data_IF_077017912420
#
_entry.id   IF_077017912420
#
_cell.length_a   1.000
_cell.length_b   1.000
_cell.length_c   1.000
_cell.angle_alpha   90.00
_cell.angle_beta   90.00
_cell.angle_gamma   90.00
#
_symmetry.space_group_name_H-M   'P 1'
#
loop_
_entity.id
_entity.type
_entity.pdbx_description
1 polymer ?
#
# COMPACT_ATOMS: atom_id res chain seq x y z
N UNK A 1 -29.38 -62.51 -22.94
CA UNK A 1 -28.07 -62.93 -22.93
C UNK A 1 -27.39 -62.62 -24.81
N UNK A 2 -27.03 -61.81 -25.32
CA UNK A 2 -26.20 -61.38 -26.43
C UNK A 2 -27.12 -60.62 -26.94
N UNK A 3 -26.24 -60.38 -28.82
CA UNK A 3 -26.34 -58.81 -29.06
C UNK A 3 -27.38 -59.15 -30.51
N UNK A 4 -27.47 -57.77 -30.62
CA UNK A 4 -27.39 -57.59 -32.28
C UNK A 4 -26.97 -56.09 -32.66
N UNK A 5 -25.87 -55.83 -33.38
CA UNK A 5 -25.55 -54.82 -34.36
C UNK A 5 -26.82 -54.73 -35.61
N UNK A 6 -26.97 -53.69 -36.16
CA UNK A 6 -27.20 -54.05 -37.66
C UNK A 6 -27.28 -52.07 -38.08
N UNK A 7 -26.38 -52.10 -39.36
CA UNK A 7 -26.49 -51.25 -40.22
C UNK A 7 -27.39 -51.03 -41.53
N UNK A 8 -27.89 -49.92 -41.86
CA UNK A 8 -28.63 -49.61 -43.33
C UNK A 8 -28.72 -48.58 -43.63
N UNK A 9 -27.80 -48.03 -44.59
CA UNK A 9 -28.02 -46.83 -45.18
C UNK A 9 -28.95 -46.63 -46.48
N UNK A 10 -29.27 -45.69 -47.32
CA UNK A 10 -28.90 -44.16 -47.42
C UNK A 10 -30.20 -43.51 -48.11
N UNK A 11 -30.40 -42.68 -48.58
CA UNK A 11 -30.61 -41.69 -49.71
C UNK A 11 -31.89 -40.05 -49.67
N UNK A 12 -30.79 -38.85 -50.02
CA UNK A 12 -30.87 -38.29 -51.45
C UNK A 12 -32.24 -37.55 -51.19
N UNK A 13 -32.37 -36.20 -51.24
CA UNK A 13 -31.78 -35.10 -52.13
C UNK A 13 -32.55 -33.60 -51.71
N UNK A 14 -32.31 -32.61 -51.80
CA UNK A 14 -33.40 -31.65 -51.83
C UNK A 14 -32.10 -29.98 -51.90
N UNK A 15 -31.87 -29.31 -52.56
CA UNK A 15 -30.80 -28.29 -52.96
C UNK A 15 -31.73 -27.21 -51.97
N UNK A 16 -30.68 -26.15 -51.62
CA UNK A 16 -31.32 -24.60 -51.40
C UNK A 16 -30.03 -24.14 -50.85
N UNK A 17 -29.47 -23.14 -51.29
CA UNK A 17 -28.55 -22.37 -51.24
C UNK A 17 -28.79 -21.42 -50.04
N UNK A 18 -27.93 -21.04 -49.38
CA UNK A 18 -27.32 -19.82 -49.19
C UNK A 18 -26.33 -19.56 -47.63
N UNK A 19 -25.41 -18.30 -47.73
CA UNK A 19 -23.89 -18.85 -46.98
C UNK A 19 -24.02 -18.12 -45.58
N UNK A 20 -23.30 -19.19 -44.79
CA UNK A 20 -23.17 -18.16 -44.04
C UNK A 20 -21.37 -18.51 -43.49
N UNK A 21 -20.92 -17.14 -43.60
CA UNK A 21 -19.54 -16.67 -43.62
C UNK A 21 -19.82 -16.49 -41.79
N UNK A 22 -19.08 -17.45 -40.71
CA UNK A 22 -19.10 -17.62 -39.61
C UNK A 22 -18.39 -16.28 -39.59
N UNK A 23 -18.14 -15.08 -38.80
CA UNK A 23 -17.24 -14.07 -38.22
C UNK A 23 -17.00 -14.78 -37.23
N UNK A 24 -15.43 -14.67 -37.25
CA UNK A 24 -14.14 -14.82 -36.18
C UNK A 24 -14.88 -13.65 -34.80
N UNK A 25 -15.01 -14.60 -33.78
CA UNK A 25 -15.23 -13.94 -32.46
C UNK A 25 -13.85 -13.47 -32.70
N UNK A 26 -13.33 -12.02 -32.39
CA UNK A 26 -12.13 -11.42 -31.97
C UNK A 26 -12.34 -11.65 -30.37
N UNK A 27 -11.44 -11.68 -29.64
CA UNK A 27 -11.19 -11.81 -28.38
C UNK A 27 -11.32 -9.96 -27.80
N UNK A 28 -11.74 -9.82 -26.67
CA UNK A 28 -11.70 -8.47 -26.42
C UNK A 28 -10.42 -8.16 -25.87
N UNK A 29 -9.29 -8.11 -26.16
CA UNK A 29 -8.44 -7.12 -26.22
C UNK A 29 -8.34 -5.83 -26.92
N UNK A 30 -8.90 -5.70 -27.83
CA UNK A 30 -8.80 -4.20 -28.66
C UNK A 30 -10.21 -3.72 -28.75
N UNK A 31 -10.96 -3.34 -27.79
CA UNK A 31 -11.60 -2.44 -27.07
C UNK A 31 -11.30 -1.29 -26.64
N UNK A 32 -10.80 -0.32 -27.35
CA UNK A 32 -10.25 1.00 -27.28
C UNK A 32 -11.18 1.84 -25.94
N UNK A 33 -10.35 2.03 -25.35
CA UNK A 33 -11.03 2.56 -24.17
C UNK A 33 -11.84 3.75 -24.44
N UNK A 34 -12.62 3.85 -24.37
CA UNK A 34 -14.17 4.62 -24.54
C UNK A 34 -13.38 5.24 -23.32
N UNK A 35 -13.36 6.75 -23.72
CA UNK A 35 -12.67 7.87 -22.43
C UNK A 35 -14.59 8.24 -22.51
N UNK A 36 -14.90 7.57 -21.24
CA UNK A 36 -16.49 8.42 -20.57
C UNK A 36 -15.94 9.50 -20.28
N UNK A 37 -16.61 10.56 -21.34
CA UNK A 37 -16.43 12.12 -20.74
C UNK A 37 -17.71 12.03 -19.55
N UNK A 38 -17.44 12.33 -18.63
CA UNK A 38 -18.13 12.32 -17.33
C UNK A 38 -19.25 13.27 -17.30
N UNK A 39 -20.91 12.34 -17.16
CA UNK A 39 -21.75 13.77 -17.05
C UNK A 39 -21.89 14.53 -15.85
N UNK A 40 -20.84 14.74 -15.66
CA UNK A 40 -20.18 15.48 -13.95
C UNK A 40 -20.25 16.84 -14.38
N UNK A 41 -19.61 17.38 -15.95
CA UNK A 41 -19.32 18.73 -15.86
C UNK A 41 -20.56 19.53 -15.65
N UNK A 42 -20.37 20.13 -14.81
CA UNK A 42 -21.02 21.90 -13.69
C UNK A 42 -21.68 21.23 -12.53
N UNK A 43 -21.85 19.81 -11.66
CA UNK A 43 -22.04 19.36 -10.79
C UNK A 43 -21.06 19.93 -9.31
N UNK A 44 -21.45 20.73 -8.29
CA UNK A 44 -20.72 20.98 -7.15
C UNK A 44 -19.92 20.08 -6.59
N UNK A 45 -20.61 18.53 -6.56
CA UNK A 45 -19.73 17.43 -6.26
C UNK A 45 -19.46 16.68 -7.20
N UNK A 46 -17.82 15.94 -7.42
CA UNK A 46 -17.68 15.21 -8.12
C UNK A 46 -16.93 14.62 -8.31
N UNK A 47 -16.54 13.55 -8.68
CA UNK A 47 -15.19 12.34 -8.82
C UNK A 47 -14.38 12.65 -9.68
N UNK A 48 -13.29 11.91 -9.58
CA UNK A 48 -12.09 12.60 -10.28
C UNK A 48 -11.62 10.94 -10.63
N UNK A 49 -11.11 10.82 -11.93
CA UNK A 49 -10.25 9.48 -12.24
C UNK A 49 -9.21 9.29 -10.88
N UNK A 50 -9.09 7.89 -10.45
CA UNK A 50 -8.66 7.41 -9.38
C UNK A 50 -7.07 8.01 -9.78
N UNK A 51 -6.27 8.36 -8.67
CA UNK A 51 -4.72 8.61 -8.60
C UNK A 51 -3.91 7.03 -8.59
N UNK A 52 -2.77 7.23 -8.76
CA UNK A 52 -2.04 5.97 -8.63
C UNK A 52 -1.95 5.41 -9.79
N UNK A 53 -1.26 4.23 -10.07
CA UNK A 53 -0.83 3.32 -11.42
C UNK A 53 -1.69 2.46 -11.02
N UNK A 54 -2.11 1.50 -9.69
CA UNK A 54 -3.21 0.65 -9.31
C UNK A 54 -4.64 1.20 -9.29
N UNK A 55 -4.71 2.87 -9.46
CA UNK A 55 -6.14 3.07 -9.31
C UNK A 55 -7.14 3.17 -8.16
N UNK A 56 -5.87 3.09 -6.98
CA UNK A 56 -6.38 2.59 -5.37
C UNK A 56 -6.65 3.94 -4.77
N UNK A 57 -6.50 5.09 -5.30
CA UNK A 57 -6.68 6.00 -4.74
C UNK A 57 -8.16 6.84 -5.21
N UNK A 58 -8.71 7.37 -4.71
CA UNK A 58 -10.06 7.58 -4.91
C UNK A 58 -9.88 9.04 -4.76
N UNK A 59 -10.51 9.97 -5.74
CA UNK A 59 -10.51 11.20 -5.57
C UNK A 59 -11.61 11.98 -5.92
N UNK A 60 -12.22 13.47 -5.29
CA UNK A 60 -13.26 13.77 -5.73
C UNK A 60 -12.93 15.33 -4.96
N UNK A 61 -13.89 16.03 -5.47
CA UNK A 61 -13.74 17.43 -5.23
C UNK A 61 -15.14 17.84 -5.36
N UNK A 62 -15.71 19.04 -4.45
CA UNK A 62 -16.98 20.00 -4.10
C UNK A 62 -16.58 21.14 -4.35
N UNK A 63 -17.29 21.69 -5.15
CA UNK A 63 -17.47 23.07 -5.38
C UNK A 63 -15.46 23.31 -6.36
N UNK A 64 -14.87 24.27 -6.30
CA UNK A 64 -13.63 24.42 -6.99
C UNK A 64 -13.14 24.95 -5.82
N UNK A 65 -12.18 23.34 -5.55
CA UNK A 65 -11.38 24.04 -4.43
C UNK A 65 -9.88 24.49 -4.72
N UNK A 66 -9.65 25.82 -4.08
CA UNK A 66 -8.26 26.30 -4.94
C UNK A 66 -6.98 25.72 -3.90
N UNK A 67 -5.78 25.55 -4.48
CA UNK A 67 -4.84 25.26 -4.18
C UNK A 67 -4.05 26.35 -3.34
N UNK A 68 -4.44 26.58 -2.13
CA UNK A 68 -3.35 27.32 -1.24
C UNK A 68 -1.73 26.32 -0.07
N UNK A 69 -1.18 27.25 0.00
CA UNK A 69 -0.35 26.85 1.00
C UNK A 69 -0.47 26.05 2.32
N UNK A 70 -1.54 26.53 2.73
CA UNK A 70 -2.30 26.15 3.99
C UNK A 70 -3.19 25.19 3.87
N UNK A 71 -2.90 23.96 4.46
CA UNK A 71 -3.68 22.73 4.05
C UNK A 71 -4.42 22.49 5.75
N UNK A 72 -6.09 22.68 5.69
CA UNK A 72 -6.58 21.83 7.12
C UNK A 72 -6.88 20.54 6.27
N UNK A 73 -5.88 19.38 6.46
CA UNK A 73 -6.46 17.88 5.95
C UNK A 73 -7.36 17.54 7.45
N UNK A 74 -8.10 16.89 7.26
CA UNK A 74 -9.25 15.56 8.09
C UNK A 74 -9.61 14.30 7.66
N UNK A 75 -9.90 13.89 8.82
CA UNK A 75 -10.42 12.32 8.74
C UNK A 75 -11.64 12.45 8.36
N UNK A 76 -12.77 11.48 7.60
CA UNK A 76 -14.28 11.21 7.59
C UNK A 76 -14.65 10.67 9.14
N UNK A 77 -14.68 9.20 9.33
CA UNK A 77 -15.50 9.08 9.57
C UNK A 77 -14.87 8.90 11.40
N UNK A 78 -15.41 9.40 12.36
CA UNK A 78 -14.84 9.81 13.75
C UNK A 78 -14.63 10.48 14.00
N UNK A 79 -14.16 11.83 12.84
CA UNK A 79 -13.69 13.16 12.65
C UNK A 79 -15.01 14.07 12.08
N UNK A 80 -15.07 14.14 10.95
CA UNK A 80 -16.28 15.14 10.35
C UNK A 80 -17.69 14.93 10.48
N UNK A 81 -18.15 13.20 10.96
CA UNK A 81 -18.92 12.81 10.90
C UNK A 81 -18.96 11.31 12.06
N UNK A 82 -19.71 11.31 13.13
CA UNK A 82 -19.80 9.43 14.03
C UNK A 82 -19.15 8.34 12.99
N UNK A 83 -18.44 7.70 13.52
CA UNK A 83 -18.23 6.70 13.03
C UNK A 83 -19.33 5.84 12.74
N UNK A 84 -19.28 5.37 11.13
CA UNK A 84 -20.20 4.58 10.65
C UNK A 84 -19.52 3.15 10.73
N UNK A 85 -20.14 2.00 11.41
CA UNK A 85 -19.66 1.22 11.41
C UNK A 85 -20.05 0.00 11.05
N UNK A 86 -21.83 0.72 9.91
CA UNK A 86 -22.92 -0.49 9.32
C UNK A 86 -22.59 -0.04 8.09
N UNK A 87 -21.86 0.53 7.52
CA UNK A 87 -21.66 1.00 6.06
C UNK A 87 -22.82 1.33 5.57
N UNK A 88 -23.46 2.66 6.33
CA UNK A 88 -25.20 2.93 5.77
C UNK A 88 -24.81 3.97 5.21
N UNK A 89 -25.74 4.60 4.23
CA UNK A 89 -25.82 5.94 3.40
C UNK A 89 -26.54 7.08 4.83
N UNK A 90 -27.18 6.41 5.65
CA UNK A 90 -26.88 7.36 6.79
C UNK A 90 -26.28 7.93 7.53
N UNK A 91 -25.79 9.29 7.88
CA UNK A 91 -24.86 9.77 8.65
C UNK A 91 -25.09 11.14 9.60
N UNK A 92 -24.36 11.36 10.56
CA UNK A 92 -24.57 12.25 11.21
C UNK A 92 -23.35 13.31 11.83
N UNK A 93 -23.36 14.44 11.56
CA UNK A 93 -22.07 15.05 11.84
C UNK A 93 -21.52 14.49 13.10
N UNK A 94 -20.54 14.49 13.73
CA UNK A 94 -19.73 13.98 14.52
C UNK A 94 -19.92 15.24 16.13
N UNK A 95 -19.97 16.95 15.89
CA UNK A 95 -20.58 17.56 16.55
C UNK A 95 -21.43 18.35 15.46
N UNK A 96 -22.52 19.03 15.96
CA UNK A 96 -23.55 20.39 15.15
C UNK A 96 -22.21 20.90 14.73
N UNK A 97 -21.64 21.82 15.14
CA UNK A 97 -20.02 22.93 15.03
C UNK A 97 -19.33 22.33 13.70
N UNK A 98 -19.30 21.12 13.55
CA UNK A 98 -18.28 21.02 12.67
C UNK A 98 -18.82 21.52 11.35
N UNK A 99 -19.83 21.91 10.43
CA UNK A 99 -19.92 22.45 9.28
C UNK A 99 -19.40 24.31 9.47
N UNK A 100 -19.62 24.85 10.60
CA UNK A 100 -19.22 26.25 11.10
C UNK A 100 -17.96 26.42 10.84
N UNK A 101 -17.18 25.27 11.56
CA UNK A 101 -15.81 25.34 11.87
C UNK A 101 -14.72 24.77 10.66
N UNK A 102 -15.18 24.35 9.61
CA UNK A 102 -15.25 24.02 8.14
C UNK A 102 -14.98 25.11 7.11
N UNK A 103 -16.20 26.48 7.50
CA UNK A 103 -16.06 27.21 7.04
C UNK A 103 -15.19 28.38 7.84
N UNK A 104 -15.44 28.35 9.08
CA UNK A 104 -13.94 29.28 9.31
C UNK A 104 -12.82 29.21 8.85
N UNK A 105 -12.58 27.78 9.00
CA UNK A 105 -10.93 27.49 8.06
C UNK A 105 -10.80 27.75 6.68
N UNK A 106 -11.84 28.02 6.21
CA UNK A 106 -11.76 27.99 4.41
C UNK A 106 -11.96 29.97 4.09
N UNK A 107 -12.61 30.40 5.39
CA UNK A 107 -12.87 31.71 5.34
C UNK A 107 -11.00 32.20 5.85
N UNK A 108 -10.61 31.51 6.76
CA UNK A 108 -8.82 32.03 6.64
C UNK A 108 -7.84 31.29 6.14
N UNK A 109 -8.25 30.91 4.66
CA UNK A 109 -7.46 30.48 3.86
C UNK A 109 -7.04 29.37 3.44
N UNK A 110 -7.42 28.23 4.60
CA UNK A 110 -7.16 26.86 4.43
C UNK A 110 -7.69 26.82 3.07
N UNK A 111 -7.21 25.47 2.77
CA UNK A 111 -7.82 24.33 1.67
C UNK A 111 -8.10 23.09 2.66
N UNK A 112 -9.41 23.00 2.49
CA UNK A 112 -10.22 21.71 2.89
C UNK A 112 -9.79 20.47 2.61
N UNK A 113 -9.00 19.34 3.11
CA UNK A 113 -8.69 17.93 2.70
C UNK A 113 -9.26 17.08 3.18
N UNK A 114 -9.99 15.93 2.64
CA UNK A 114 -10.41 14.92 3.46
C UNK A 114 -9.74 13.98 2.94
N UNK A 115 -8.87 13.28 4.05
CA UNK A 115 -8.15 12.40 3.94
C UNK A 115 -8.97 10.53 4.62
N UNK A 116 -9.27 9.62 4.09
CA UNK A 116 -9.94 8.43 4.02
C UNK A 116 -9.41 7.18 3.94
N UNK A 117 -9.61 6.16 4.46
CA UNK A 117 -9.20 4.88 4.22
C UNK A 117 -10.60 4.07 4.28
N UNK A 118 -10.90 3.75 3.16
CA UNK A 118 -11.84 2.58 2.58
C UNK A 118 -11.74 1.32 1.88
N UNK A 119 -11.17 0.73 2.61
CA UNK A 119 -11.33 -0.98 2.59
C UNK A 119 -12.26 -1.50 2.22
N UNK A 120 -13.21 -1.51 1.06
CA UNK A 120 -14.67 -1.41 1.34
C UNK A 120 -15.01 -2.17 -0.42
N UNK A 121 -15.84 -3.17 0.02
CA UNK A 121 -16.39 -4.08 -1.35
C UNK A 121 -16.78 -3.29 -2.19
N UNK A 122 -17.58 -3.94 -3.44
CA UNK A 122 -17.81 -2.39 -4.47
C UNK A 122 -19.04 -2.20 -4.12
N UNK A 123 -20.25 -3.34 -3.69
CA UNK A 123 -21.56 -2.62 -3.10
C UNK A 123 -21.67 -1.21 -1.89
N UNK A 124 -20.45 -1.74 -0.94
CA UNK A 124 -20.27 -0.68 0.03
C UNK A 124 -19.81 0.28 -0.50
N UNK A 125 -18.94 0.28 -1.36
CA UNK A 125 -18.32 1.38 -1.76
C UNK A 125 -19.33 2.61 -2.51
N UNK A 126 -20.29 2.00 -3.54
CA UNK A 126 -21.47 2.57 -3.93
C UNK A 126 -22.24 3.46 -3.15
N UNK A 127 -22.37 2.65 -1.94
CA UNK A 127 -23.31 3.19 -0.68
C UNK A 127 -22.46 4.66 0.30
N UNK A 128 -21.02 4.55 0.12
CA UNK A 128 -20.22 5.20 0.53
C UNK A 128 -20.20 6.26 -0.35
N UNK A 129 -20.24 6.21 -1.20
CA UNK A 129 -19.79 7.37 -2.45
C UNK A 129 -21.40 8.06 -2.38
N UNK A 130 -22.19 7.44 -2.04
CA UNK A 130 -23.86 8.05 -1.90
C UNK A 130 -23.59 9.34 -0.55
N UNK A 131 -23.16 8.17 0.36
CA UNK A 131 -22.93 9.28 1.58
C UNK A 131 -21.99 10.31 1.63
N UNK A 132 -21.00 10.32 1.00
CA UNK A 132 -19.96 11.58 0.46
C UNK A 132 -20.78 12.18 -0.22
N UNK A 133 -21.36 12.38 -1.34
CA UNK A 133 -22.22 12.99 -1.94
C UNK A 133 -23.03 13.85 -1.12
N UNK A 134 -23.96 13.26 -0.11
CA UNK A 134 -25.06 13.84 0.74
C UNK A 134 -24.18 14.61 1.87
N UNK A 135 -22.98 14.19 1.97
CA UNK A 135 -22.12 15.27 2.66
C UNK A 135 -21.86 16.33 2.19
N UNK A 136 -21.28 15.95 0.97
CA UNK A 136 -20.94 17.47 0.21
C UNK A 136 -21.99 18.29 0.21
N UNK A 137 -23.20 17.33 -0.07
CA UNK A 137 -24.54 18.91 -0.16
C UNK A 137 -24.66 19.67 1.24
N UNK A 138 -24.07 18.97 2.08
CA UNK A 138 -24.51 19.54 3.54
C UNK A 138 -23.41 20.59 3.79
N UNK A 139 -22.08 20.95 2.77
CA UNK A 139 -21.15 21.55 2.94
C UNK A 139 -21.47 22.85 1.76
N UNK A 140 -22.40 22.83 1.14
CA UNK A 140 -22.32 23.13 -0.02
C UNK A 140 -21.12 24.58 -0.23
N UNK A 141 -21.29 25.45 0.83
CA UNK A 141 -20.23 26.21 1.14
C UNK A 141 -18.77 26.39 1.67
N UNK A 142 -18.44 25.10 1.73
CA UNK A 142 -17.00 24.45 1.91
C UNK A 142 -16.48 24.12 0.52
N UNK A 143 -15.82 24.58 -0.39
CA UNK A 143 -14.77 23.59 -1.36
C UNK A 143 -13.70 23.09 -0.65
N UNK A 144 -13.78 21.66 -0.90
CA UNK A 144 -13.09 20.69 -0.14
C UNK A 144 -12.59 19.76 -1.87
N UNK A 145 -11.27 18.92 -0.90
CA UNK A 145 -10.80 17.81 -1.60
C UNK A 145 -11.01 16.90 -1.51
N UNK A 146 -11.11 15.82 -1.67
CA UNK A 146 -11.47 14.34 -1.15
C UNK A 146 -10.72 12.89 -1.03
N UNK A 147 -9.53 12.56 -0.67
CA UNK A 147 -8.80 11.56 -1.00
C UNK A 147 -9.59 10.35 -0.59
N UNK A 148 -9.30 8.83 -0.93
CA UNK A 148 -9.94 7.87 0.00
C UNK A 148 -9.34 7.03 -0.74
N UNK A 149 -8.21 6.06 0.02
CA UNK A 149 -7.52 4.79 -0.12
C UNK A 149 -8.70 3.52 0.01
N UNK A 150 -8.42 3.06 -1.19
CA UNK A 150 -9.14 1.46 -1.13
C UNK A 150 -8.63 0.59 -0.53
N UNK A 151 -7.59 0.22 -0.41
CA UNK A 151 -6.72 -0.98 -1.00
C UNK A 151 -5.18 -0.86 0.39
N UNK A 152 -4.93 -1.86 0.85
CA UNK A 152 -3.82 -1.22 2.13
C UNK A 152 -2.56 -1.41 1.08
N UNK A 153 -2.23 -0.49 0.62
CA UNK A 153 -0.90 0.09 -0.02
C UNK A 153 -0.57 1.31 0.66
N UNK A 154 0.68 2.26 -0.57
CA UNK A 154 1.41 3.51 0.04
C UNK A 154 0.19 4.63 -0.11
N UNK A 155 -1.35 4.51 -0.37
CA UNK A 155 -1.76 5.54 0.14
C UNK A 155 -3.39 5.31 1.54
N UNK A 156 -2.89 4.21 2.02
CA UNK A 156 -3.88 3.61 3.05
C UNK A 156 -2.90 4.73 4.44
N UNK A 157 -3.53 5.51 5.02
CA UNK A 157 -2.91 6.06 6.04
C UNK A 157 -2.37 4.44 7.15
N UNK A 158 -1.41 4.57 7.53
CA UNK A 158 -0.41 6.21 7.71
C UNK A 158 1.06 6.00 6.84
N UNK A 159 0.42 5.85 5.64
CA UNK A 159 1.47 5.95 4.64
C UNK A 159 1.15 7.15 4.01
N UNK A 160 1.95 8.17 3.44
CA UNK A 160 1.76 9.52 2.77
C UNK A 160 0.95 9.81 1.62
N UNK A 161 0.97 8.04 0.90
CA UNK A 161 1.08 8.42 -0.56
C UNK A 161 -0.29 9.33 -0.89
N UNK A 162 -1.44 9.37 -0.40
CA UNK A 162 -2.58 10.18 -0.18
C UNK A 162 -2.14 11.91 -0.16
N UNK A 163 -1.11 12.58 0.73
CA UNK A 163 -0.56 13.55 0.85
C UNK A 163 0.39 13.99 -0.47
N UNK A 164 1.15 13.00 -1.20
CA UNK A 164 1.93 13.35 -1.96
C UNK A 164 1.68 13.82 -3.32
N UNK A 165 -0.01 12.86 -3.45
CA UNK A 165 -0.63 13.34 -4.63
C UNK A 165 -1.16 14.73 -4.45
N UNK A 166 -1.40 15.11 -3.23
CA UNK A 166 -1.91 16.48 -3.29
C UNK A 166 -0.92 17.35 -3.62
N UNK A 167 0.81 17.22 -2.82
CA UNK A 167 1.54 18.17 -2.79
C UNK A 167 1.85 17.95 -4.62
N UNK A 168 1.77 17.06 -5.17
CA UNK A 168 1.75 16.42 -6.81
C UNK A 168 0.66 17.75 -7.57
N UNK A 169 -0.68 17.54 -6.86
CA UNK A 169 -1.49 18.73 -7.66
C UNK A 169 -1.33 19.84 -7.24
N UNK A 170 -1.09 20.31 -6.25
CA UNK A 170 -0.72 21.74 -5.82
C UNK A 170 0.29 22.30 -6.54
N UNK A 171 1.72 21.70 -7.30
CA UNK A 171 2.41 22.07 -7.54
C UNK A 171 2.75 22.31 -8.85
N UNK A 172 1.35 21.47 -9.66
CA UNK A 172 1.05 22.25 -10.85
C UNK A 172 -0.07 22.96 -11.56
N UNK A 173 -0.17 23.72 -10.32
CA UNK A 173 -1.27 24.86 -10.05
C UNK A 173 0.08 26.07 -9.55
N UNK A 174 1.33 25.63 -9.54
CA UNK A 174 2.05 26.22 -9.15
C UNK A 174 2.42 26.87 -7.46
N UNK A 175 1.55 26.18 -6.94
CA UNK A 175 1.41 26.05 -5.49
C UNK A 175 2.11 25.26 -4.61
N UNK A 176 3.25 25.67 -3.56
CA UNK A 176 3.72 24.74 -2.20
C UNK A 176 3.44 24.51 -1.25
N UNK A 177 2.99 23.45 -0.60
CA UNK A 177 2.63 23.46 0.75
C UNK A 177 3.35 24.20 1.79
N UNK A 178 2.53 24.55 2.59
CA UNK A 178 3.58 24.95 3.85
C UNK A 178 3.19 24.04 4.77
N UNK A 179 4.39 23.21 5.25
CA UNK A 179 3.57 21.82 6.16
C UNK A 179 3.65 22.63 7.96
N UNK A 180 4.27 23.75 7.98
CA UNK A 180 4.38 24.42 9.85
C UNK A 180 3.20 24.78 9.59
N UNK A 181 2.58 25.49 9.09
CA UNK A 181 1.08 25.67 8.35
C UNK A 181 0.40 25.14 8.66
N UNK A 182 0.37 23.99 8.12
CA UNK A 182 -0.84 22.91 7.88
C UNK A 182 -0.67 22.39 8.83
N UNK A 183 -1.99 21.30 9.08
CA UNK A 183 -1.93 20.48 10.34
C UNK A 183 -3.19 19.26 9.81
N UNK A 184 -3.17 18.12 10.33
CA UNK A 184 -4.50 16.99 10.40
C UNK A 184 -5.45 16.86 11.51
N UNK A 185 -6.59 16.55 11.15
CA UNK A 185 -7.61 16.16 12.33
C UNK A 185 -7.84 14.99 12.20
N UNK A 186 -7.93 13.68 13.31
CA UNK A 186 -8.03 12.80 13.37
C UNK A 186 -8.41 11.99 14.31
N UNK A 187 -9.42 10.98 14.51
CA UNK A 187 -9.69 10.45 15.61
C UNK A 187 -9.16 9.50 16.29
N UNK A 188 -8.49 8.18 15.18
CA UNK A 188 -7.06 7.60 14.91
C UNK A 188 -6.33 8.06 15.70
N UNK A 189 -6.06 8.32 17.07
CA UNK A 189 -5.00 8.79 17.59
C UNK A 189 -3.96 8.35 18.60
N UNK A 190 -4.24 7.33 19.00
CA UNK A 190 -4.13 6.55 19.79
C UNK A 190 -4.37 6.42 21.45
N UNK A 191 -5.35 7.05 21.61
CA UNK A 191 -5.65 7.88 23.13
C UNK A 191 -5.96 6.08 24.04
N UNK A 192 -5.20 6.52 25.30
CA UNK A 192 -5.86 5.40 25.92
C UNK A 192 -6.69 6.09 27.00
N UNK A 193 -8.09 6.19 27.28
CA UNK A 193 -8.65 6.62 28.38
C UNK A 193 -8.90 6.06 29.42
N UNK A 194 -8.48 4.29 29.44
CA UNK A 194 -8.69 3.89 30.72
C UNK A 194 -7.72 2.14 30.33
N UNK A 195 -7.74 1.23 31.09
CA UNK A 195 -6.90 0.15 30.91
C UNK A 195 -8.25 -0.77 29.66
N UNK A 196 -9.39 -0.44 29.51
CA UNK A 196 -10.60 -1.04 28.56
C UNK A 196 -10.63 -0.15 27.46
N UNK A 197 -10.68 0.91 27.70
CA UNK A 197 -11.23 2.15 26.91
C UNK A 197 -10.08 2.76 26.20
N UNK A 198 -9.76 2.57 24.75
CA UNK A 198 -8.46 3.17 24.12
C UNK A 198 -9.20 3.38 22.64
N UNK A 199 -8.54 4.04 21.66
CA UNK A 199 -8.94 4.63 20.28
C UNK A 199 -8.39 3.49 19.72
N UNK A 200 -9.35 2.68 18.70
CA UNK A 200 -8.97 1.33 17.65
C UNK A 200 -7.88 1.51 17.69
N UNK A 201 -7.30 2.57 16.75
CA UNK A 201 -5.81 2.69 16.26
C UNK A 201 -5.01 4.15 16.28
N UNK A 202 -3.60 4.38 15.66
CA UNK A 202 -3.12 5.70 15.92
C UNK A 202 -2.70 5.91 14.51
N UNK A 203 -3.88 5.67 13.57
CA UNK A 203 -3.32 5.85 11.89
C UNK A 203 -3.31 7.25 11.72
N UNK A 204 -4.07 7.92 12.05
CA UNK A 204 -4.24 9.49 11.91
C UNK A 204 -2.94 10.32 12.42
N UNK A 205 -2.82 9.87 13.68
CA UNK A 205 -1.44 10.64 14.37
C UNK A 205 0.20 10.07 13.61
N UNK A 206 0.32 9.07 14.08
CA UNK A 206 1.17 8.73 12.50
C UNK A 206 1.43 8.98 11.65
N UNK A 207 0.43 9.28 10.79
CA UNK A 207 0.17 9.86 9.07
C UNK A 207 0.58 11.16 9.26
N UNK A 208 0.57 12.36 10.08
CA UNK A 208 0.54 13.08 10.56
C UNK A 208 2.08 13.61 11.11
N UNK A 209 2.51 12.39 11.88
CA UNK A 209 4.01 12.39 11.95
C UNK A 209 4.83 12.13 10.99
N UNK A 210 4.42 11.15 10.14
CA UNK A 210 5.22 10.56 8.73
C UNK A 210 5.27 12.12 7.97
N UNK A 211 4.14 12.82 7.92
CA UNK A 211 4.38 13.84 7.13
C UNK A 211 5.48 15.15 7.97
N UNK A 212 5.53 15.27 8.89
CA UNK A 212 5.90 16.44 9.77
C UNK A 212 4.88 17.84 9.62
N UNK A 213 3.52 17.35 9.96
CA UNK A 213 2.58 18.43 9.99
C UNK A 213 2.05 18.12 11.36
N UNK A 214 1.48 19.13 11.92
CA UNK A 214 0.50 19.60 13.44
C UNK A 214 -0.57 18.13 13.17
N UNK A 215 -0.76 17.56 14.08
CA UNK A 215 -1.61 16.96 14.33
C UNK A 215 -2.93 17.39 15.90
N UNK A 216 -4.09 17.77 15.53
CA UNK A 216 -4.94 17.70 16.62
C UNK A 216 -6.17 16.27 16.66
N UNK A 217 -6.65 16.55 17.59
CA UNK A 217 -8.14 15.38 17.71
C UNK A 217 -9.23 16.34 17.41
N UNK A 218 -10.43 15.64 17.12
CA UNK A 218 -12.03 16.32 16.73
C UNK A 218 -12.34 17.16 18.09
N UNK A 219 -12.00 16.59 18.95
CA UNK A 219 -12.00 17.14 19.93
C UNK A 219 -11.38 18.48 20.59
N UNK A 220 -10.00 18.23 20.59
CA UNK A 220 -9.07 19.21 20.15
C UNK A 220 -9.26 20.72 19.56
N UNK A 221 -9.90 20.29 17.59
CA UNK A 221 -10.17 21.61 17.36
C UNK A 221 -11.33 21.88 17.57
N UNK A 222 -12.71 20.86 17.73
CA UNK A 222 -14.31 21.53 17.41
C UNK A 222 -14.17 22.21 18.56
N UNK A 223 -14.26 21.73 19.47
CA UNK A 223 -14.19 21.24 21.40
C UNK A 223 -13.55 22.78 22.00
N UNK A 224 -12.19 22.99 21.37
CA UNK A 224 -11.53 23.26 22.09
C UNK A 224 -10.90 22.61 23.71
N UNK A 225 -11.08 21.63 23.38
CA UNK A 225 -10.53 20.63 24.81
C UNK A 225 -9.18 20.57 24.96
N UNK A 226 -8.49 20.38 26.26
CA UNK A 226 -7.04 19.87 25.70
C UNK A 226 -6.70 19.00 25.62
N UNK A 227 -5.57 18.77 25.59
CA UNK A 227 -5.17 17.71 24.65
C UNK A 227 -4.92 16.58 25.50
N UNK A 228 -5.11 15.21 24.51
CA UNK A 228 -5.19 14.07 25.62
C UNK A 228 -3.63 13.43 26.08
N UNK A 229 -3.50 13.44 27.26
CA UNK A 229 -1.69 13.24 27.79
C UNK A 229 -1.60 11.85 27.48
N UNK A 230 -2.30 10.97 27.12
CA UNK A 230 -2.04 9.01 27.61
C UNK A 230 -2.03 9.05 26.47
N UNK A 231 -1.14 8.40 25.09
CA UNK A 231 -1.09 8.23 24.28
C UNK A 231 -0.09 7.37 23.92
N UNK A 232 -0.96 5.89 23.08
CA UNK A 232 0.28 5.45 22.76
C UNK A 232 0.82 5.22 21.14
N UNK A 233 1.28 5.16 20.53
CA UNK A 233 1.92 4.61 19.20
C UNK A 233 2.61 3.24 19.31
N UNK A 234 1.38 2.51 19.09
CA UNK A 234 1.97 0.76 19.15
C UNK A 234 2.76 0.47 17.82
N UNK A 235 3.90 -0.62 17.45
CA UNK A 235 4.38 -1.09 16.32
C UNK A 235 5.75 -0.81 15.91
N UNK A 236 6.22 -1.25 14.99
CA UNK A 236 7.91 -0.68 14.63
C UNK A 236 7.99 0.98 14.55
N UNK A 237 9.14 1.66 14.90
CA UNK A 237 9.60 3.38 15.27
C UNK A 237 10.52 3.25 14.21
N UNK A 238 10.99 3.22 13.30
CA UNK A 238 12.21 3.50 12.09
C UNK A 238 12.58 4.62 12.83
N UNK A 239 12.33 6.10 13.62
CA UNK A 239 12.95 7.01 13.97
C UNK A 239 13.57 6.63 14.92
N UNK A 240 13.08 5.71 16.26
CA UNK A 240 13.96 5.50 17.35
C UNK A 240 15.30 4.45 17.14
N UNK A 241 15.40 3.94 15.70
CA UNK A 241 16.95 3.28 15.67
C UNK A 241 17.56 3.89 15.67
N UNK A 242 19.05 3.43 16.86
CA UNK A 242 20.21 4.25 16.39
C UNK A 242 20.71 4.21 15.09
N UNK A 243 21.63 4.79 14.96
CA UNK A 243 22.57 5.25 13.79
C UNK A 243 23.70 3.93 13.84
N UNK A 244 23.57 2.70 13.30
CA UNK A 244 24.20 1.38 13.85
C UNK A 244 25.26 1.43 12.28
N UNK A 245 26.37 0.69 12.43
CA UNK A 245 27.20 0.40 11.18
C UNK A 245 26.24 -0.84 10.51
N UNK A 246 26.50 -0.61 9.20
CA UNK A 246 26.24 -1.14 8.02
C UNK A 246 26.27 -2.38 7.98
N UNK A 247 27.93 -2.97 9.28
CA UNK A 247 28.54 -4.07 8.77
C UNK A 247 28.51 -3.90 10.34
N UNK A 248 28.59 -5.67 11.08
CA UNK A 248 29.01 -5.98 12.40
C UNK A 248 29.55 -7.42 12.31
N UNK A 249 30.68 -7.18 12.99
CA UNK A 249 32.03 -6.57 13.90
C UNK A 249 32.51 -5.57 12.66
N UNK A 250 32.56 -4.17 12.87
CA UNK A 250 32.89 -3.57 11.88
C UNK A 250 34.74 -3.69 12.10
N UNK A 251 34.92 -4.74 12.79
CA UNK A 251 36.65 -4.77 12.68
C UNK A 251 37.07 -6.44 11.61
N UNK A 252 36.26 -6.88 11.27
CA UNK A 252 36.39 -8.01 10.04
C UNK A 252 35.70 -7.39 8.69
N UNK A 253 37.11 -7.12 7.73
CA UNK A 253 36.33 -6.90 6.19
C UNK A 253 35.07 -8.20 6.08
N UNK A 254 34.41 -7.55 5.35
CA UNK A 254 32.95 -8.17 4.74
C UNK A 254 33.64 -9.45 3.69
N UNK A 255 34.54 -9.29 3.33
CA UNK A 255 35.22 -10.28 1.88
C UNK A 255 36.12 -10.63 2.61
N UNK A 256 36.90 -11.77 2.79
CA UNK A 256 38.25 -11.90 2.78
C UNK A 256 39.26 -11.64 1.92
N UNK A 257 40.33 -10.97 2.99
CA UNK A 257 41.46 -10.65 2.02
C UNK A 257 42.89 -11.55 2.68
N UNK A 258 43.48 -11.90 1.96
CA UNK A 258 43.38 -12.79 0.26
C UNK A 258 42.07 -13.32 0.38
N UNK A 259 41.92 -13.37 -1.32
CA UNK A 259 40.25 -14.07 -1.68
C UNK A 259 40.51 -15.65 -1.35
N UNK A 260 39.76 -16.23 -0.78
CA UNK A 260 39.26 -17.35 -0.32
C UNK A 260 38.16 -17.99 -0.49
N UNK A 261 37.87 -19.15 -0.89
CA UNK A 261 36.67 -20.19 -1.29
C UNK A 261 36.18 -19.95 0.47
N UNK A 262 34.90 -19.77 0.31
CA UNK A 262 34.25 -20.00 1.44
C UNK A 262 33.00 -20.06 1.05
N UNK A 263 31.60 -20.72 2.34
CA UNK A 263 30.20 -20.19 2.10
C UNK A 263 30.10 -19.43 2.96
N UNK A 264 28.87 -18.58 2.30
CA UNK A 264 28.14 -17.52 3.14
C UNK A 264 26.48 -18.23 2.85
N UNK A 265 26.03 -18.15 4.16
CA UNK A 265 24.97 -18.31 4.70
C UNK A 265 23.58 -17.29 5.10
N UNK A 266 23.12 -16.75 4.53
CA UNK A 266 22.19 -15.81 4.77
C UNK A 266 20.85 -16.15 5.53
N UNK A 267 20.66 -15.81 6.81
CA UNK A 267 19.62 -16.27 7.74
C UNK A 267 18.71 -15.18 8.15
N UNK A 268 17.24 -15.04 7.56
CA UNK A 268 16.98 -13.75 8.24
C UNK A 268 15.54 -13.75 7.03
N UNK A 269 14.48 -13.66 8.20
CA UNK A 269 12.88 -12.83 7.61
C UNK A 269 13.14 -12.78 5.72
N UNK A 270 12.28 -12.99 5.01
CA UNK A 270 12.05 -12.42 3.86
C UNK A 270 11.61 -11.00 4.06
N UNK A 271 11.71 -10.23 2.72
CA UNK A 271 12.34 -7.90 2.49
C UNK A 271 12.54 -7.90 3.45
N UNK A 272 13.77 -8.59 4.32
CA UNK A 272 15.13 -7.88 4.77
C UNK A 272 16.13 -7.25 4.06
N UNK A 273 16.14 -7.26 2.85
CA UNK A 273 17.22 -6.67 1.82
C UNK A 273 18.27 -7.76 1.98
N UNK A 274 18.32 -8.80 2.48
CA UNK A 274 19.24 -10.13 1.83
C UNK A 274 20.17 -10.07 0.72
N UNK A 275 19.44 -10.24 -0.63
CA UNK A 275 19.22 -10.04 -1.74
C UNK A 275 19.92 -9.01 -2.16
N UNK A 276 19.19 -7.89 -1.61
CA UNK A 276 19.58 -6.61 -2.06
C UNK A 276 21.35 -6.37 -1.84
N UNK A 277 21.76 -7.04 -0.28
CA UNK A 277 23.30 -6.97 0.37
C UNK A 277 23.86 -7.91 -0.71
N UNK A 278 23.45 -9.08 -0.95
CA UNK A 278 24.05 -9.89 -1.93
C UNK A 278 24.19 -9.11 -3.84
N UNK A 279 23.62 -8.49 -3.81
CA UNK A 279 23.65 -7.86 -5.17
C UNK A 279 25.15 -6.95 -5.23
N UNK A 280 24.97 -5.95 -3.74
CA UNK A 280 25.93 -4.47 -3.84
C UNK A 280 27.24 -5.61 -3.23
N UNK A 281 27.40 -6.31 -1.93
CA UNK A 281 28.48 -6.81 -2.01
C UNK A 281 29.25 -7.95 -2.63
N UNK A 282 28.31 -8.90 -2.68
CA UNK A 282 29.17 -10.32 -3.15
C UNK A 282 28.83 -10.78 -4.76
N UNK A 283 28.30 -10.43 -5.28
CA UNK A 283 27.99 -10.33 -6.66
C UNK A 283 28.85 -9.93 -7.63
N UNK A 284 29.26 -8.90 -7.12
CA UNK A 284 30.52 -7.70 -7.27
C UNK A 284 32.32 -8.44 -7.28
N UNK A 285 32.11 -9.00 -6.53
CA UNK A 285 32.99 -10.51 -5.79
C UNK A 285 33.24 -11.49 -6.47
N UNK A 286 32.15 -12.04 -7.22
CA UNK A 286 32.06 -13.35 -8.01
C UNK A 286 31.54 -14.29 -7.72
N UNK A 287 30.56 -13.77 -6.45
CA UNK A 287 30.33 -15.40 -5.45
C UNK A 287 28.84 -15.74 -6.58
N UNK A 288 28.45 -17.01 -6.34
CA UNK A 288 27.64 -17.21 -6.85
C UNK A 288 26.61 -17.76 -6.14
N UNK A 289 25.47 -17.11 -6.71
CA UNK A 289 24.03 -16.82 -5.76
C UNK A 289 23.36 -17.91 -5.68
N UNK A 290 22.91 -18.58 -4.55
CA UNK A 290 22.12 -19.81 -4.50
C UNK A 290 20.86 -19.20 -4.13
N UNK A 291 19.64 -19.30 -4.52
CA UNK A 291 18.78 -19.15 -4.62
C UNK A 291 17.54 -19.69 -4.30
N UNK A 292 16.27 -20.53 -3.71
CA UNK A 292 15.29 -21.41 -3.81
C UNK A 292 14.12 -20.58 -4.85
N UNK A 293 14.11 -19.13 -4.51
CA UNK A 293 13.09 -19.05 -5.54
C UNK A 293 13.15 -18.72 -7.10
N UNK A 294 14.32 -18.85 -7.43
CA UNK A 294 15.11 -19.05 -8.73
C UNK A 294 15.06 -20.31 -9.03
N UNK A 295 15.76 -21.53 -7.78
CA UNK A 295 16.29 -22.87 -8.27
C UNK A 295 14.98 -23.51 -8.24
N UNK A 296 13.74 -22.62 -7.44
CA UNK A 296 12.71 -23.77 -7.01
C UNK A 296 12.58 -24.25 -5.87
N UNK A 297 13.14 -25.47 -5.78
CA UNK A 297 13.38 -26.59 -4.91
C UNK A 297 14.91 -26.50 -4.10
N UNK A 298 14.51 -26.94 -2.72
CA UNK A 298 15.74 -26.72 -2.00
C UNK A 298 16.77 -27.86 -2.32
N UNK A 299 16.42 -29.17 -2.70
CA UNK A 299 17.70 -30.04 -3.27
C UNK A 299 17.95 -29.69 -4.45
N UNK A 300 17.66 -28.73 -5.63
CA UNK A 300 18.81 -28.24 -6.61
C UNK A 300 19.33 -26.62 -5.81
N UNK A 301 18.84 -26.85 -4.92
CA UNK A 301 20.05 -25.52 -3.87
C UNK A 301 21.31 -26.05 -3.13
N UNK A 302 20.95 -27.61 -3.09
CA UNK A 302 22.04 -28.58 -1.91
C UNK A 302 22.51 -28.79 -3.46
N UNK A 303 22.29 -29.51 -4.41
CA UNK A 303 23.23 -29.74 -5.65
C UNK A 303 23.89 -28.37 -6.04
N UNK A 304 23.46 -27.25 -6.21
CA UNK A 304 24.08 -25.95 -6.66
C UNK A 304 25.32 -25.44 -5.91
N UNK A 305 25.16 -25.90 -4.29
CA UNK A 305 26.06 -25.29 -3.36
C UNK A 305 27.21 -26.98 -3.65
N UNK A 306 26.92 -28.31 -3.65
CA UNK A 306 27.74 -29.12 -3.94
C UNK A 306 29.02 -28.77 -5.27
N UNK A 307 28.07 -28.03 -6.21
CA UNK A 307 28.76 -28.24 -7.23
C UNK A 307 29.85 -27.13 -7.15
N UNK A 308 29.29 -25.96 -7.07
CA UNK A 308 30.32 -24.49 -6.57
C UNK A 308 31.72 -25.16 -5.32
N UNK A 309 31.22 -25.86 -4.63
CA UNK A 309 31.99 -26.15 -3.59
C UNK A 309 33.49 -27.54 -4.22
N UNK A 310 32.88 -27.86 -5.41
CA UNK A 310 33.95 -28.91 -6.03
C UNK A 310 34.21 -28.09 -6.69
N UNK A 311 34.33 -26.48 -7.51
CA UNK A 311 34.35 -25.82 -8.51
C UNK A 311 35.43 -25.08 -8.08
N UNK A 312 36.27 -24.91 -6.35
CA UNK A 312 36.30 -24.09 -5.83
C UNK A 312 35.48 -22.85 -5.79
N UNK A 313 34.72 -22.68 -5.63
CA UNK A 313 33.82 -21.36 -5.87
C UNK A 313 33.40 -20.78 -4.68
N UNK A 314 33.17 -19.66 -4.51
CA UNK A 314 32.67 -18.93 -3.27
C UNK A 314 31.24 -18.83 -3.16
N UNK A 315 30.08 -19.02 -2.45
CA UNK A 315 29.04 -19.11 -3.10
C UNK A 315 28.14 -18.33 -1.76
N UNK A 316 26.61 -17.63 -1.98
CA UNK A 316 26.12 -17.33 -0.66
C UNK A 316 24.53 -18.05 -1.19
N UNK A 317 24.31 -18.34 -0.10
CA UNK A 317 22.60 -18.93 0.14
C UNK A 317 21.74 -18.00 0.12
N UNK A 318 20.94 -17.33 -0.39
CA UNK A 318 20.23 -16.38 -0.09
C UNK A 318 18.56 -17.16 -0.06
N UNK A 319 18.59 -17.75 1.06
CA UNK A 319 16.89 -18.07 1.55
C UNK A 319 16.71 -18.05 3.09
N UNK A 320 15.60 -17.82 3.22
CA UNK A 320 15.05 -17.41 4.77
C UNK A 320 15.95 -18.12 6.31
N UNK A 321 17.09 -19.29 5.64
CA UNK A 321 17.24 -20.12 6.24
C UNK A 321 16.70 -20.23 8.37
N UNK A 322 15.32 -20.58 8.39
CA UNK A 322 14.75 -19.78 9.56
C UNK A 322 15.91 -20.88 10.59
N UNK A 323 15.89 -22.06 10.40
CA UNK A 323 15.59 -23.40 11.46
C UNK A 323 17.16 -23.72 11.49
N UNK A 324 17.90 -24.32 12.80
CA UNK A 324 19.20 -25.35 12.12
C UNK A 324 18.80 -26.00 11.69
N UNK A 325 17.88 -26.96 11.82
CA UNK A 325 17.96 -28.43 10.44
C UNK A 325 17.77 -28.00 9.49
N UNK A 326 17.24 -26.52 8.58
CA UNK A 326 17.70 -26.10 7.76
C UNK A 326 19.33 -25.96 6.94
N UNK A 327 19.86 -25.30 8.03
CA UNK A 327 20.93 -24.38 7.88
C UNK A 327 21.85 -25.64 8.22
N UNK A 328 21.75 -26.75 8.67
CA UNK A 328 22.58 -28.23 8.90
C UNK A 328 22.90 -29.13 7.57
N UNK A 329 21.80 -29.08 6.67
CA UNK A 329 21.93 -29.40 4.97
C UNK A 329 23.68 -28.45 4.82
N UNK A 330 23.75 -27.42 4.40
CA UNK A 330 24.83 -26.63 4.37
C UNK A 330 25.61 -26.30 5.14
N UNK A 331 25.92 -26.54 6.05
CA UNK A 331 27.01 -27.05 7.30
C UNK A 331 27.44 -27.97 7.03
N UNK A 332 27.07 -28.92 7.07
CA UNK A 332 27.58 -29.99 6.33
C UNK A 332 28.06 -30.38 5.17
N UNK A 333 27.54 -30.05 4.02
CA UNK A 333 28.41 -29.81 3.01
C UNK A 333 29.96 -28.99 2.97
N UNK A 334 29.81 -27.46 3.54
CA UNK A 334 30.83 -27.21 3.76
C UNK A 334 32.07 -28.09 4.75
N UNK A 335 31.56 -28.52 5.76
CA UNK A 335 32.79 -29.60 6.36
C UNK A 335 33.06 -30.46 5.82
N UNK A 336 32.07 -31.67 4.82
CA UNK A 336 32.40 -32.33 3.82
C UNK A 336 34.03 -31.45 3.06
N UNK A 337 33.56 -30.51 2.18
CA UNK A 337 34.82 -29.58 1.31
C UNK A 337 35.86 -28.99 2.14
N UNK A 338 35.82 -29.16 3.29
CA UNK A 338 36.56 -28.28 4.62
C UNK A 338 36.66 -26.75 4.21
N UNK A 339 35.10 -25.87 3.65
CA UNK A 339 35.43 -24.65 3.45
C UNK A 339 35.05 -24.48 4.48
N UNK A 340 35.45 -22.75 4.83
CA UNK A 340 34.74 -21.63 6.22
C UNK A 340 33.48 -21.55 5.30
N UNK A 341 32.75 -21.68 6.82
CA UNK A 341 31.55 -20.99 6.45
C UNK A 341 31.18 -20.01 7.41
N UNK A 342 30.67 -18.92 6.99
CA UNK A 342 30.34 -18.03 7.90
C UNK A 342 28.72 -17.24 7.21
N UNK A 343 28.02 -16.88 9.01
CA UNK A 343 26.66 -16.46 8.73
C UNK A 343 26.34 -15.13 8.43
N UNK A 344 25.33 -14.71 6.96
CA UNK A 344 25.18 -12.90 7.09
C UNK A 344 23.77 -12.68 7.43
#
# INVERSE_FOLDING_TARGET
MQPSSSKKRPREAGDGAEGSTKARKVHPFFQKRSEQVDDDVGKPFRWLPPLGPTGSCLHAVNQAPASTTKVAALDLDGTLIKADLRHTADWQWWSPVVPKKLRELHEQGYSIVIISNQNLKAAQLKTWKDKVASIARALESVPFRLFAATVKDQYRKPMPGMWYELERLYALDGVQIDKEESFFIGDAAGRIYSKTKKDFASTDRKWALNLSIKFLTPEEHFLNLAPHTNVELPGFNVSSLPDLPQILPSSSSLLPDPPSHELVLFVGSPCLGKTSFYTQHFQKAGYTHINQDTLKTRPKCIAAVQEAAKNGQSCVIDNTNRNAATRKFYIDIAKKHKLPIRYG
#
